data_IF_237283793234
#
_entry.id   IF_237283793234
#
_cell.length_a   1.000
_cell.length_b   1.000
_cell.length_c   1.000
_cell.angle_alpha   90.00
_cell.angle_beta   90.00
_cell.angle_gamma   90.00
#
_symmetry.space_group_name_H-M   'P 1'
#
loop_
_entity.id
_entity.type
_entity.pdbx_description
1 polymer ?
#
# COMPACT_ATOMS: atom_id res chain seq x y z
N UNK A 1 -7.94 -52.11 62.37
CA UNK A 1 -8.48 -50.75 63.45
C UNK A 1 -9.02 -49.52 62.25
N UNK A 2 -9.45 -50.04 61.48
CA UNK A 2 -11.59 -49.95 61.43
C UNK A 2 -11.53 -48.77 61.84
N UNK A 3 -12.39 -47.51 61.87
CA UNK A 3 -14.08 -47.40 62.02
C UNK A 3 -14.36 -45.98 61.28
N UNK A 4 -15.17 -46.13 60.25
CA UNK A 4 -16.64 -45.41 60.02
C UNK A 4 -17.63 -45.91 61.04
N UNK A 5 -18.45 -44.85 61.48
CA UNK A 5 -20.08 -44.56 60.58
C UNK A 5 -20.43 -43.24 60.15
N UNK A 6 -21.37 -43.57 59.24
CA UNK A 6 -22.58 -42.73 59.15
C UNK A 6 -23.19 -41.52 59.68
N UNK A 7 -24.44 -40.95 59.28
CA UNK A 7 -25.35 -40.83 58.20
C UNK A 7 -25.90 -39.20 58.71
N UNK A 8 -26.26 -38.80 57.65
CA UNK A 8 -28.06 -37.99 57.40
C UNK A 8 -27.83 -36.50 56.60
N UNK A 9 -28.13 -36.12 55.47
CA UNK A 9 -29.25 -35.67 54.92
C UNK A 9 -30.01 -34.19 55.32
N UNK A 10 -30.06 -33.61 54.04
CA UNK A 10 -31.32 -32.59 53.59
C UNK A 10 -31.29 -31.99 52.47
N UNK A 11 -31.34 -32.50 51.17
CA UNK A 11 -32.57 -32.58 50.61
C UNK A 11 -33.03 -30.99 50.41
N UNK A 12 -32.77 -30.50 48.36
CA UNK A 12 -33.89 -30.85 47.37
C UNK A 12 -32.85 -30.40 46.47
N UNK A 13 -33.66 -31.47 45.44
CA UNK A 13 -33.27 -30.94 43.92
C UNK A 13 -35.14 -31.68 44.00
N UNK A 14 -35.91 -31.08 42.82
CA UNK A 14 -35.60 -31.31 41.15
C UNK A 14 -36.06 -30.69 40.77
N UNK A 15 -35.78 -30.79 39.22
CA UNK A 15 -36.87 -30.34 37.87
C UNK A 15 -37.08 -29.11 37.68
N UNK A 16 -37.24 -28.44 35.97
CA UNK A 16 -37.71 -29.08 35.03
C UNK A 16 -37.51 -28.54 33.63
N UNK A 17 -37.39 -28.99 32.76
CA UNK A 17 -38.05 -28.17 31.38
C UNK A 17 -37.85 -27.36 30.57
N UNK A 18 -36.66 -27.36 29.43
CA UNK A 18 -37.05 -27.38 28.45
C UNK A 18 -38.36 -26.33 27.97
N UNK A 19 -37.93 -25.49 26.62
CA UNK A 19 -38.72 -24.63 25.87
C UNK A 19 -38.06 -24.22 24.55
N UNK A 20 -37.71 -24.84 23.84
CA UNK A 20 -38.02 -24.99 22.30
C UNK A 20 -38.99 -23.71 21.44
N UNK A 21 -38.74 -22.79 21.38
CA UNK A 21 -39.67 -21.90 20.79
C UNK A 21 -39.29 -21.97 19.28
N UNK A 22 -40.32 -23.05 18.72
CA UNK A 22 -40.83 -22.50 17.41
C UNK A 22 -42.28 -22.10 17.35
N UNK A 23 -42.33 -21.11 16.34
CA UNK A 23 -43.68 -20.23 16.11
C UNK A 23 -43.56 -20.30 14.62
N UNK A 24 -43.95 -21.03 13.82
CA UNK A 24 -45.21 -20.92 13.13
C UNK A 24 -45.43 -19.84 12.59
N UNK A 25 -45.41 -19.91 11.20
CA UNK A 25 -46.07 -19.39 10.08
C UNK A 25 -47.27 -18.22 10.09
N UNK A 26 -47.24 -17.10 9.85
CA UNK A 26 -48.98 -16.57 9.72
C UNK A 26 -48.32 -15.19 8.32
N UNK A 27 -49.31 -15.51 7.12
CA UNK A 27 -49.01 -14.93 6.08
C UNK A 27 -49.75 -13.21 6.19
N UNK A 28 -49.33 -12.18 5.63
CA UNK A 28 -50.05 -10.96 5.43
C UNK A 28 -48.96 -10.30 5.06
N UNK A 29 -48.64 -9.51 3.76
CA UNK A 29 -49.84 -9.78 2.40
C UNK A 29 -49.39 -7.99 2.09
N UNK A 30 -48.87 -7.49 1.63
CA UNK A 30 -49.03 -6.27 -0.04
C UNK A 30 -48.37 -5.17 0.41
N UNK A 31 -47.88 -4.09 -0.12
CA UNK A 31 -47.83 -4.00 -1.47
C UNK A 31 -46.30 -3.25 -1.67
N UNK A 32 -46.53 -3.53 -3.29
CA UNK A 32 -44.78 -2.95 -3.68
C UNK A 32 -45.18 -1.92 -4.54
N UNK A 33 -44.57 -0.51 -4.11
CA UNK A 33 -44.70 0.30 -5.10
C UNK A 33 -44.16 -0.28 -6.54
N UNK A 34 -44.76 -0.03 -7.68
CA UNK A 34 -44.48 -0.70 -9.27
C UNK A 34 -43.65 0.79 -9.89
N UNK A 35 -42.82 0.31 -10.54
CA UNK A 35 -42.02 1.66 -11.53
C UNK A 35 -40.46 1.25 -12.10
N UNK A 36 -39.83 0.16 -12.70
CA UNK A 36 -39.98 0.21 -14.20
C UNK A 36 -39.29 1.51 -14.34
N UNK A 37 -37.47 1.40 -14.32
CA UNK A 37 -37.17 1.79 -15.58
C UNK A 37 -35.55 1.50 -15.31
N UNK A 38 -35.13 0.63 -15.50
CA UNK A 38 -34.05 0.25 -16.24
C UNK A 38 -33.98 0.55 -17.77
N UNK A 39 -32.80 0.75 -18.41
CA UNK A 39 -32.20 0.26 -19.84
C UNK A 39 -33.18 1.51 -21.36
N UNK A 40 -32.16 2.20 -21.15
CA UNK A 40 -31.85 2.63 -22.76
C UNK A 40 -30.84 3.37 -22.87
N UNK A 41 -29.33 2.96 -23.55
CA UNK A 41 -29.10 2.28 -24.12
C UNK A 41 -29.14 2.64 -25.96
N UNK A 42 -28.37 3.34 -26.40
CA UNK A 42 -28.56 3.24 -27.59
C UNK A 42 -28.96 3.38 -28.75
N UNK A 43 -28.84 5.04 -29.45
CA UNK A 43 -28.85 5.12 -30.50
C UNK A 43 -30.42 4.77 -31.99
N UNK A 44 -31.33 5.42 -32.02
CA UNK A 44 -31.54 5.35 -33.01
C UNK A 44 -31.80 7.32 -34.00
N UNK A 45 -31.23 7.28 -35.02
CA UNK A 45 -31.65 8.25 -36.14
C UNK A 45 -31.19 9.50 -36.07
N UNK A 46 -30.58 10.36 -36.90
CA UNK A 46 -29.95 10.58 -38.21
C UNK A 46 -31.27 11.26 -38.75
N UNK A 47 -30.49 12.57 -38.69
CA UNK A 47 -31.43 13.24 -40.02
C UNK A 47 -32.67 14.65 -40.19
N UNK A 48 -32.91 15.89 -39.46
CA UNK A 48 -33.69 16.65 -40.87
C UNK A 48 -32.50 17.92 -40.56
N UNK A 49 -31.75 17.62 -42.00
CA UNK A 49 -31.05 19.25 -42.25
C UNK A 49 -32.23 20.05 -42.57
N UNK A 50 -32.61 20.93 -42.55
CA UNK A 50 -33.28 21.83 -43.80
C UNK A 50 -32.44 23.23 -43.13
N UNK A 51 -31.21 23.39 -44.13
CA UNK A 51 -30.58 24.55 -44.79
C UNK A 51 -31.17 25.48 -45.86
N UNK A 52 -31.99 26.39 -45.71
CA UNK A 52 -31.76 27.28 -46.81
C UNK A 52 -31.75 28.85 -46.48
N UNK A 53 -30.53 29.12 -46.52
CA UNK A 53 -30.09 30.37 -46.45
C UNK A 53 -30.98 31.76 -47.05
N UNK A 54 -31.60 33.14 -46.32
CA UNK A 54 -32.28 33.69 -46.90
C UNK A 54 -31.39 35.26 -47.09
N UNK A 55 -30.52 35.54 -48.27
CA UNK A 55 -29.89 36.37 -48.51
C UNK A 55 -30.15 37.55 -48.24
N UNK A 56 -29.35 38.63 -46.89
CA UNK A 56 -29.51 39.97 -47.71
C UNK A 56 -28.33 40.54 -47.50
N UNK A 57 -27.60 40.74 -48.13
CA UNK A 57 -26.84 41.71 -48.62
C UNK A 57 -27.13 43.08 -47.57
N UNK A 58 -26.11 43.43 -46.67
CA UNK A 58 -25.25 44.52 -46.12
C UNK A 58 -24.61 44.53 -44.71
N UNK A 59 -23.20 44.76 -45.33
CA UNK A 59 -22.12 45.51 -44.26
C UNK A 59 -21.91 45.23 -42.62
N UNK A 60 -20.87 44.86 -42.65
CA UNK A 60 -19.95 44.77 -41.67
C UNK A 60 -19.55 43.44 -41.12
N UNK A 61 -18.43 42.76 -40.99
CA UNK A 61 -18.18 41.41 -40.20
C UNK A 61 -17.86 41.85 -38.90
N UNK A 62 -19.04 41.45 -38.35
CA UNK A 62 -18.40 41.20 -36.85
C UNK A 62 -17.45 39.52 -37.02
N UNK A 63 -16.24 39.59 -36.54
CA UNK A 63 -15.38 38.90 -36.38
C UNK A 63 -16.09 38.02 -35.47
N UNK A 64 -17.04 37.13 -35.25
CA UNK A 64 -17.42 35.82 -34.13
C UNK A 64 -15.52 35.35 -34.05
N UNK A 65 -14.88 35.97 -33.19
CA UNK A 65 -13.66 34.98 -32.11
C UNK A 65 -15.00 34.17 -31.29
N UNK A 66 -14.93 32.83 -31.81
CA UNK A 66 -15.35 31.74 -31.32
C UNK A 66 -14.38 31.68 -29.86
N UNK A 67 -14.24 32.64 -28.99
CA UNK A 67 -14.08 32.30 -27.61
C UNK A 67 -14.24 30.62 -27.38
N UNK A 68 -13.36 29.90 -27.39
CA UNK A 68 -12.98 28.59 -26.63
C UNK A 68 -13.57 29.05 -25.22
N UNK A 69 -14.73 28.52 -25.02
CA UNK A 69 -14.75 28.76 -23.63
C UNK A 69 -13.77 28.12 -22.72
N UNK A 70 -13.39 28.87 -22.15
CA UNK A 70 -12.08 28.63 -20.85
C UNK A 70 -12.98 28.09 -19.88
N UNK A 71 -13.04 26.54 -19.45
CA UNK A 71 -13.31 26.04 -18.77
C UNK A 71 -13.06 26.83 -17.24
N UNK A 72 -13.94 27.85 -16.47
CA UNK A 72 -14.03 28.77 -15.79
C UNK A 72 -12.83 28.19 -14.66
N UNK A 73 -11.65 28.19 -14.35
CA UNK A 73 -10.60 27.78 -13.41
C UNK A 73 -11.31 27.70 -11.90
N UNK A 74 -11.24 26.52 -11.32
CA UNK A 74 -11.46 26.56 -9.93
C UNK A 74 -10.35 26.90 -9.01
N UNK A 75 -10.24 27.64 -8.02
CA UNK A 75 -8.94 28.02 -7.16
C UNK A 75 -8.65 26.08 -6.52
N UNK A 76 -7.56 26.08 -6.32
CA UNK A 76 -7.12 25.00 -5.76
C UNK A 76 -7.44 24.94 -4.54
N UNK A 77 -7.80 26.03 -3.69
CA UNK A 77 -8.17 25.93 -2.51
C UNK A 77 -9.56 25.43 -2.03
N UNK A 78 -10.58 25.11 -3.20
CA UNK A 78 -12.17 24.89 -3.10
C UNK A 78 -11.97 23.97 -2.13
N UNK A 79 -13.67 23.28 -1.58
CA UNK A 79 -13.57 22.14 -1.13
C UNK A 79 -12.62 21.26 -1.89
N UNK A 80 -12.78 19.35 -1.67
CA UNK A 80 -12.27 18.62 -2.30
C UNK A 80 -13.26 18.09 -3.36
N UNK A 81 -14.25 17.73 -2.76
CA UNK A 81 -15.79 17.89 -3.30
C UNK A 81 -16.13 18.15 -4.32
N UNK A 82 -15.64 19.80 -4.65
CA UNK A 82 -16.13 20.32 -5.18
C UNK A 82 -15.29 20.61 -6.58
N UNK A 83 -13.52 20.05 -6.28
CA UNK A 83 -12.53 19.67 -7.17
C UNK A 83 -12.59 18.84 -7.89
N UNK A 84 -12.74 17.65 -7.29
CA UNK A 84 -12.27 16.57 -7.86
C UNK A 84 -13.21 15.45 -6.50
N UNK A 85 -12.96 14.02 -7.34
CA UNK A 85 -13.11 12.69 -6.52
C UNK A 85 -11.77 11.74 -7.09
N UNK A 86 -11.51 11.12 -5.79
CA UNK A 86 -10.44 9.78 -5.91
C UNK A 86 -11.06 8.89 -5.71
N UNK A 87 -11.23 7.84 -6.10
CA UNK A 87 -11.10 6.68 -6.44
C UNK A 87 -9.92 5.53 -6.25
N UNK A 88 -10.69 4.31 -5.88
CA UNK A 88 -9.83 3.09 -5.42
C UNK A 88 -9.67 2.69 -4.18
N UNK A 89 -8.67 1.65 -3.75
CA UNK A 89 -8.71 1.29 -2.35
C UNK A 89 -7.33 1.59 -2.09
N UNK A 90 -6.82 2.16 -0.80
CA UNK A 90 -5.87 2.42 -0.35
C UNK A 90 -4.65 1.43 -0.68
N UNK A 91 -3.83 1.77 -1.16
CA UNK A 91 -2.37 0.84 -1.87
C UNK A 91 -2.57 0.92 -3.28
N UNK A 92 -3.84 1.05 -3.51
CA UNK A 92 -4.69 0.71 -5.28
C UNK A 92 -3.42 1.59 -6.08
N UNK A 93 -3.71 1.62 -7.28
CA UNK A 93 -3.65 3.01 -8.22
C UNK A 93 -4.92 3.39 -8.08
N UNK A 94 -4.76 4.61 -7.45
CA UNK A 94 -5.84 6.00 -7.67
C UNK A 94 -6.29 6.33 -9.18
N UNK A 95 -7.92 6.22 -9.19
CA UNK A 95 -8.28 7.13 -10.42
C UNK A 95 -8.63 8.83 -9.62
N UNK A 96 -8.13 9.48 -10.23
CA UNK A 96 -8.77 10.94 -10.18
C UNK A 96 -9.25 10.96 -11.57
N UNK A 97 -10.78 12.13 -10.46
CA UNK A 97 -11.83 12.59 -11.20
C UNK A 97 -11.81 14.04 -11.35
N UNK A 98 -11.41 15.08 -12.21
CA UNK A 98 -10.91 16.57 -11.70
C UNK A 98 -12.16 17.03 -12.38
N UNK A 99 -12.89 18.01 -11.69
CA UNK A 99 -14.10 18.48 -12.32
C UNK A 99 -13.75 19.73 -13.11
N UNK A 100 -12.99 20.53 -12.59
CA UNK A 100 -12.82 21.94 -13.20
C UNK A 100 -10.93 21.97 -13.17
N UNK A 101 -10.40 22.62 -14.10
CA UNK A 101 -8.93 23.14 -13.74
C UNK A 101 -8.37 23.90 -12.84
N UNK A 102 -7.15 23.49 -12.27
CA UNK A 102 -6.94 24.26 -10.73
C UNK A 102 -6.69 25.59 -11.47
N UNK A 103 -6.80 26.37 -10.45
CA UNK A 103 -5.87 27.73 -10.08
C UNK A 103 -5.28 27.50 -9.17
N UNK A 104 -3.69 27.96 -9.61
CA UNK A 104 -2.53 27.76 -8.18
C UNK A 104 -2.76 28.69 -7.19
N UNK A 105 -2.27 28.10 -5.90
CA UNK A 105 -2.66 28.68 -4.36
C UNK A 105 -1.09 28.45 -4.16
N UNK A 106 -0.70 29.48 -3.51
CA UNK A 106 0.35 30.21 -2.84
C UNK A 106 1.00 29.14 -1.66
N UNK A 107 0.43 28.09 -0.97
CA UNK A 107 0.60 27.10 -0.43
C UNK A 107 0.12 25.42 -0.82
N UNK A 108 0.60 24.73 0.29
CA UNK A 108 0.54 23.47 -0.24
C UNK A 108 -1.17 23.26 0.95
N UNK A 109 -2.07 22.88 -0.08
CA UNK A 109 -2.98 22.20 0.86
C UNK A 109 -3.25 20.93 1.18
N UNK A 110 -3.52 20.06 1.98
CA UNK A 110 -3.85 18.80 2.66
C UNK A 110 -5.53 18.28 3.33
N UNK A 111 -6.24 17.29 2.22
CA UNK A 111 -7.46 17.04 2.37
C UNK A 111 -6.79 15.73 3.04
N UNK A 112 -7.43 14.85 3.62
CA UNK A 112 -7.23 13.37 4.30
C UNK A 112 -8.67 12.85 3.73
N UNK A 113 -8.87 11.95 2.82
CA UNK A 113 -9.97 11.40 2.66
C UNK A 113 -10.23 10.46 2.93
N UNK A 114 -8.88 9.65 3.19
CA UNK A 114 -9.37 8.12 4.29
C UNK A 114 -8.56 8.36 5.48
N UNK A 115 -9.02 8.04 6.80
CA UNK A 115 -8.72 8.19 7.36
C UNK A 115 -7.96 6.82 7.75
N UNK A 116 -6.70 6.64 7.96
CA UNK A 116 -6.20 5.32 8.72
C UNK A 116 -6.12 5.06 10.04
N UNK A 117 -5.97 3.99 10.66
CA UNK A 117 -6.44 3.07 11.86
C UNK A 117 -5.01 2.22 12.39
N UNK A 118 -3.73 2.66 11.60
CA UNK A 118 -2.61 1.85 11.71
C UNK A 118 -1.71 2.85 12.28
N UNK A 119 -0.30 2.64 12.67
CA UNK A 119 0.39 2.80 13.31
C UNK A 119 0.64 4.76 12.78
N UNK A 120 0.85 5.77 13.80
CA UNK A 120 0.77 7.45 13.73
C UNK A 120 2.43 7.19 12.88
N UNK A 121 2.79 7.64 11.87
CA UNK A 121 4.49 8.29 11.13
C UNK A 121 4.93 9.09 12.39
N UNK A 122 5.83 9.16 12.31
CA UNK A 122 7.21 9.85 13.38
C UNK A 122 8.56 9.62 12.75
N UNK A 123 9.29 11.21 13.33
CA UNK A 123 10.18 11.58 12.53
C UNK A 123 11.08 10.79 12.67
N UNK A 124 11.91 10.24 11.66
CA UNK A 124 13.34 9.44 12.01
C UNK A 124 12.82 8.09 12.19
N UNK A 125 11.76 7.54 11.81
CA UNK A 125 11.14 6.27 12.16
C UNK A 125 10.68 5.89 10.55
N UNK A 126 10.75 4.46 10.18
CA UNK A 126 10.77 3.69 8.63
C UNK A 126 8.97 4.16 8.55
N UNK A 127 8.83 4.38 6.93
CA UNK A 127 7.10 4.77 6.35
C UNK A 127 7.54 4.01 4.78
N UNK A 128 6.03 3.36 4.44
CA UNK A 128 5.82 3.10 3.10
C UNK A 128 4.94 3.73 2.90
N UNK A 129 5.17 4.53 1.51
CA UNK A 129 4.25 5.61 0.79
C UNK A 129 3.80 4.65 -0.64
N UNK A 130 2.32 4.94 -1.10
CA UNK A 130 2.36 5.43 -2.59
C UNK A 130 1.87 6.44 -2.80
N UNK A 131 2.64 6.92 -3.74
CA UNK A 131 2.27 8.54 -4.63
C UNK A 131 2.19 8.41 -5.60
N UNK A 132 0.99 8.84 -5.91
CA UNK A 132 0.32 9.28 -7.10
C UNK A 132 0.15 10.90 -8.02
N UNK A 133 0.89 11.28 -8.72
CA UNK A 133 0.63 12.80 -8.98
C UNK A 133 -0.06 12.83 -10.00
N UNK A 134 -1.12 13.90 -10.13
CA UNK A 134 -1.70 14.15 -10.91
C UNK A 134 -1.68 15.65 -11.55
N UNK A 135 -2.20 16.08 -12.77
CA UNK A 135 -2.09 17.89 -13.26
C UNK A 135 -3.35 17.97 -12.99
N UNK A 136 -3.27 19.37 -12.22
CA UNK A 136 -4.52 19.90 -11.63
C UNK A 136 -5.33 20.84 -12.97
N UNK A 137 -4.24 20.92 -13.80
CA UNK A 137 -5.14 21.39 -14.73
C UNK A 137 -6.05 19.90 -15.62
N UNK A 138 -5.71 19.15 -15.60
CA UNK A 138 -6.50 17.86 -16.52
C UNK A 138 -7.04 16.91 -15.93
N UNK A 139 -6.59 16.55 -14.93
CA UNK A 139 -6.34 15.68 -13.88
C UNK A 139 -5.95 14.71 -14.21
N UNK A 140 -4.75 14.25 -15.41
CA UNK A 140 -3.77 13.39 -15.94
C UNK A 140 -2.87 13.26 -15.06
N UNK A 141 -2.65 11.64 -14.57
CA UNK A 141 -1.55 11.25 -14.20
C UNK A 141 -0.57 11.31 -14.63
N UNK A 142 0.63 12.20 -13.70
CA UNK A 142 1.65 12.46 -14.91
C UNK A 142 2.94 11.69 -13.57
N UNK A 143 2.57 10.45 -12.70
CA UNK A 143 3.27 9.68 -12.13
C UNK A 143 4.88 9.12 -12.54
N UNK A 144 6.17 10.30 -12.73
CA UNK A 144 7.33 9.84 -12.66
C UNK A 144 7.50 7.89 -12.60
N UNK A 145 7.82 7.20 -13.63
CA UNK A 145 8.28 5.72 -13.11
C UNK A 145 7.07 5.29 -13.15
N UNK A 146 7.51 3.69 -12.78
CA UNK A 146 6.34 2.87 -12.34
C UNK A 146 5.02 2.57 -13.39
N UNK A 147 3.58 2.22 -12.55
CA UNK A 147 2.49 2.39 -13.00
C UNK A 147 1.28 3.40 -13.06
N UNK A 148 2.10 4.42 -12.97
CA UNK A 148 1.32 5.22 -12.47
C UNK A 148 0.51 5.42 -10.93
N UNK A 149 1.55 4.77 -9.89
CA UNK A 149 2.04 4.93 -8.69
C UNK A 149 3.06 4.68 -8.48
N UNK A 150 4.26 5.37 -7.50
CA UNK A 150 5.69 4.88 -7.15
C UNK A 150 5.51 4.70 -5.69
N UNK A 151 5.89 3.78 -5.15
CA UNK A 151 6.56 3.02 -3.81
C UNK A 151 7.51 4.28 -3.47
N UNK A 152 7.47 4.10 -2.19
CA UNK A 152 8.49 4.79 -1.40
C UNK A 152 8.81 4.08 0.20
N UNK A 153 9.76 3.60 0.33
CA UNK A 153 9.99 2.96 1.90
C UNK A 153 11.28 3.81 2.03
N UNK A 154 11.04 4.25 3.19
CA UNK A 154 12.35 5.12 3.85
C UNK A 154 12.27 5.86 4.88
N UNK A 155 12.87 6.65 5.47
CA UNK A 155 12.26 7.11 7.40
C UNK A 155 11.79 8.69 6.65
N UNK A 156 10.76 8.66 7.88
CA UNK A 156 10.58 9.90 7.40
C UNK A 156 11.48 11.15 8.31
N UNK A 157 12.11 11.83 7.04
CA UNK A 157 12.97 12.49 7.04
C UNK A 157 13.03 13.41 6.20
N UNK A 158 14.14 14.65 6.12
CA UNK A 158 14.54 15.49 5.11
C UNK A 158 14.66 14.82 3.76
N UNK A 159 14.61 13.36 3.60
CA UNK A 159 15.26 12.92 2.19
C UNK A 159 13.47 12.75 1.60
N UNK A 160 12.99 12.26 2.34
CA UNK A 160 11.53 12.39 1.70
C UNK A 160 10.98 13.87 0.77
N UNK A 161 11.18 15.02 1.41
CA UNK A 161 11.35 15.84 0.91
C UNK A 161 10.04 17.33 1.63
N UNK A 162 11.12 18.09 2.07
CA UNK A 162 10.03 19.05 2.82
C UNK A 162 8.60 19.42 2.76
N UNK A 163 7.89 19.64 1.64
CA UNK A 163 6.49 18.89 1.25
C UNK A 163 5.64 17.69 2.16
N UNK A 164 6.28 16.81 1.70
CA UNK A 164 6.01 14.99 2.73
C UNK A 164 6.71 15.41 3.93
N UNK A 165 7.08 15.72 4.52
CA UNK A 165 7.96 16.17 5.66
C UNK A 165 6.60 16.41 7.17
N UNK A 166 6.81 17.93 6.34
CA UNK A 166 5.50 18.34 7.04
C UNK A 166 3.96 18.18 7.14
N UNK A 167 3.63 17.51 6.21
CA UNK A 167 2.52 17.31 6.09
C UNK A 167 2.15 15.53 6.27
N UNK A 168 2.79 14.46 6.87
CA UNK A 168 2.50 13.14 7.13
C UNK A 168 2.60 13.09 8.89
N UNK A 169 4.03 13.72 9.17
CA UNK A 169 4.04 13.37 10.69
C UNK A 169 2.35 13.67 11.30
N UNK A 170 2.35 12.20 12.33
CA UNK A 170 1.11 11.87 12.48
C UNK A 170 0.06 11.34 11.82
N UNK A 171 0.31 11.04 10.69
CA UNK A 171 -0.40 10.88 10.10
C UNK A 171 -0.56 8.94 9.99
N UNK A 172 -1.70 8.70 10.19
CA UNK A 172 -1.84 6.93 10.40
C UNK A 172 -1.92 6.32 9.20
N UNK A 173 -0.86 4.80 9.08
CA UNK A 173 -1.27 3.96 8.51
C UNK A 173 -2.62 3.55 8.11
N UNK A 174 -2.62 3.35 6.82
CA UNK A 174 -3.99 3.23 6.08
C UNK A 174 -4.77 4.37 5.34
N UNK A 175 -4.01 5.70 5.61
CA UNK A 175 -5.19 6.95 5.24
C UNK A 175 -4.54 7.13 3.68
N UNK A 176 -5.46 7.49 3.46
CA UNK A 176 -5.31 8.13 1.64
C UNK A 176 -5.49 9.76 1.94
N UNK A 177 -4.31 10.93 1.73
CA UNK A 177 -4.37 12.32 1.81
C UNK A 177 -4.24 12.83 0.30
N UNK A 178 -4.86 13.85 -0.23
CA UNK A 178 -4.63 14.21 -1.34
C UNK A 178 -3.76 15.87 -0.72
N UNK A 179 -2.63 16.21 -1.54
CA UNK A 179 -2.17 17.26 -1.80
C UNK A 179 -2.26 18.36 -2.74
N UNK A 180 -2.47 19.25 -2.69
CA UNK A 180 -2.31 20.12 -3.76
C UNK A 180 -1.64 20.84 -3.42
N UNK A 181 -0.54 21.67 -4.56
CA UNK A 181 0.69 21.85 -4.55
C UNK A 181 0.92 23.43 -5.92
N UNK A 182 1.39 24.34 -5.49
CA UNK A 182 1.96 25.12 -6.75
C UNK A 182 3.06 24.53 -6.86
N UNK A 183 3.19 23.84 -8.75
CA UNK A 183 5.09 23.69 -9.33
C UNK A 183 4.91 24.87 -10.16
N UNK A 184 6.02 25.18 -10.54
CA UNK A 184 6.49 26.43 -11.08
C UNK A 184 7.27 25.39 -11.84
N UNK A 185 7.19 25.34 -13.15
CA UNK A 185 7.86 25.20 -14.42
C UNK A 185 8.08 26.30 -15.36
N UNK A 186 9.61 26.24 -16.32
CA UNK A 186 9.71 27.64 -17.09
C UNK A 186 8.39 28.71 -16.74
N UNK A 187 8.95 29.21 -15.37
CA UNK A 187 7.97 30.19 -15.01
C UNK A 187 6.78 30.72 -15.23
N UNK A 188 6.11 29.04 -15.33
CA UNK A 188 4.42 28.88 -15.70
C UNK A 188 4.12 28.13 -14.26
N UNK A 189 3.66 28.91 -13.29
CA UNK A 189 2.92 27.66 -11.95
C UNK A 189 1.47 27.53 -12.37
N UNK A 190 1.54 26.53 -12.09
CA UNK A 190 0.47 25.55 -12.43
C UNK A 190 0.22 24.37 -10.78
N UNK A 191 -0.88 24.17 -10.59
CA UNK A 191 -1.27 22.95 -9.62
C UNK A 191 -1.20 21.78 -9.89
N UNK A 192 -0.37 21.05 -9.00
CA UNK A 192 -0.35 19.41 -8.75
C UNK A 192 -1.05 18.88 -7.87
N UNK A 193 -1.75 17.94 -8.18
CA UNK A 193 -2.61 17.00 -7.25
C UNK A 193 -1.24 15.66 -6.63
N UNK A 194 -1.10 15.66 -5.66
CA UNK A 194 -0.45 14.24 -4.79
C UNK A 194 -1.62 13.55 -4.23
N UNK A 195 -2.11 12.56 -4.92
CA UNK A 195 -2.12 11.41 -3.85
C UNK A 195 -1.26 10.44 -2.60
N UNK A 196 -1.21 10.73 -1.62
CA UNK A 196 0.15 9.81 -0.82
C UNK A 196 -1.05 8.63 0.02
N UNK A 197 -0.72 7.44 -0.13
CA UNK A 197 -1.53 6.25 0.78
C UNK A 197 0.06 6.26 1.54
N UNK A 198 -0.52 5.97 2.76
CA UNK A 198 0.59 5.72 3.68
C UNK A 198 -0.27 4.43 4.22
N UNK A 199 1.20 3.57 3.79
CA UNK A 199 0.80 1.81 4.11
C UNK A 199 1.36 1.30 4.96
N UNK A 200 0.45 -0.04 5.71
CA UNK A 200 1.75 -0.54 7.14
C UNK A 200 3.11 -1.26 6.94
N UNK A 201 3.38 -0.36 7.78
CA UNK A 201 4.99 -0.95 7.82
C UNK A 201 4.90 -2.73 8.74
N UNK A 202 4.02 -3.01 8.88
CA UNK A 202 3.48 -4.30 9.48
C UNK A 202 2.77 -5.39 8.74
N UNK A 203 2.36 -6.48 9.02
CA UNK A 203 1.35 -7.07 8.41
C UNK A 203 -0.15 -7.25 8.64
N UNK A 204 -0.94 -6.78 7.89
CA UNK A 204 -2.07 -6.53 8.32
C UNK A 204 -3.13 -7.18 8.20
N UNK A 205 -3.09 -8.62 7.79
CA UNK A 205 -3.92 -9.87 7.43
C UNK A 205 -4.87 -10.54 7.97
N UNK A 206 -5.59 -11.56 7.55
CA UNK A 206 -6.42 -11.85 8.78
C UNK A 206 -5.70 -12.93 9.27
N UNK A 207 -5.86 -13.34 10.62
CA UNK A 207 -5.05 -14.76 11.06
C UNK A 207 -5.78 -16.07 10.23
N UNK A 208 -4.49 -16.91 10.05
CA UNK A 208 -4.37 -18.03 9.73
C UNK A 208 -5.39 -19.15 10.68
N UNK A 209 -5.12 -20.27 9.88
CA UNK A 209 -5.32 -21.22 10.77
C UNK A 209 -4.47 -21.34 11.54
N UNK A 210 -4.43 -21.75 12.76
CA UNK A 210 -3.36 -22.58 13.54
C UNK A 210 -2.80 -23.78 12.98
N UNK A 211 -1.44 -23.64 13.03
CA UNK A 211 -0.80 -24.91 12.43
C UNK A 211 0.11 -25.67 13.33
N UNK A 212 0.05 -26.61 14.14
CA UNK A 212 0.35 -27.04 15.15
C UNK A 212 1.74 -27.73 15.13
N UNK A 213 2.15 -27.78 14.37
CA UNK A 213 3.64 -28.28 13.58
C UNK A 213 4.35 -26.62 13.75
N UNK A 214 3.76 -25.59 13.39
CA UNK A 214 4.59 -24.19 13.60
C UNK A 214 4.98 -24.14 14.61
N UNK A 215 6.89 -23.45 14.75
CA UNK A 215 7.50 -23.26 15.59
C UNK A 215 6.34 -22.07 16.64
N UNK A 216 6.20 -21.55 17.71
CA UNK A 216 5.66 -20.43 18.11
C UNK A 216 6.51 -19.39 17.85
N UNK A 217 5.70 -18.48 17.46
CA UNK A 217 6.55 -17.02 16.80
C UNK A 217 5.98 -16.02 17.57
N UNK A 218 6.56 -15.07 18.41
CA UNK A 218 6.12 -14.06 19.33
C UNK A 218 6.79 -12.73 18.56
N UNK A 219 5.87 -11.56 18.83
CA UNK A 219 6.14 -10.39 17.56
C UNK A 219 5.60 -9.46 19.06
N UNK A 220 6.56 -8.71 18.59
CA UNK A 220 7.19 -7.67 19.66
C UNK A 220 7.19 -6.24 18.95
N UNK A 221 7.39 -4.84 19.55
CA UNK A 221 7.18 -3.69 18.92
C UNK A 221 8.30 -3.43 17.75
N UNK A 222 9.50 -4.02 17.81
CA UNK A 222 10.70 -3.82 17.61
C UNK A 222 11.73 -5.07 17.43
N UNK A 223 11.24 -6.35 17.68
CA UNK A 223 11.60 -7.57 17.23
C UNK A 223 10.97 -8.65 17.19
N UNK A 224 11.24 -9.53 16.46
CA UNK A 224 10.47 -10.93 16.56
C UNK A 224 11.22 -11.84 17.09
N UNK A 225 10.78 -13.20 17.86
CA UNK A 225 11.46 -14.40 18.19
C UNK A 225 10.96 -15.36 18.24
N UNK A 226 11.35 -16.31 18.07
CA UNK A 226 10.78 -17.68 17.46
C UNK A 226 11.36 -18.73 18.30
N UNK A 227 10.57 -19.31 18.99
CA UNK A 227 10.57 -20.53 19.91
C UNK A 227 11.27 -22.16 19.20
N UNK A 228 12.42 -21.90 19.36
CA UNK A 228 13.32 -23.21 18.75
C UNK A 228 13.94 -24.18 19.66
N UNK A 229 13.96 -24.16 20.84
CA UNK A 229 14.39 -24.98 21.76
C UNK A 229 13.82 -26.10 21.58
N UNK A 230 14.40 -27.33 22.05
CA UNK A 230 13.67 -28.53 21.67
C UNK A 230 13.01 -28.68 20.74
N UNK A 231 13.42 -28.29 19.26
CA UNK A 231 12.29 -27.94 18.09
C UNK A 231 13.74 -28.86 17.33
N UNK A 232 12.85 -30.17 16.81
CA UNK A 232 13.81 -30.67 16.13
C UNK A 232 14.28 -30.07 14.92
N UNK A 233 15.33 -30.14 13.71
CA UNK A 233 15.72 -29.19 12.64
C UNK A 233 14.91 -29.66 11.79
N UNK A 234 15.20 -28.60 11.02
CA UNK A 234 13.84 -28.76 9.70
C UNK A 234 14.81 -29.78 8.80
N UNK A 235 14.28 -30.99 8.31
CA UNK A 235 14.83 -31.30 7.26
C UNK A 235 14.73 -31.08 5.25
N UNK A 236 13.13 -30.29 6.03
CA UNK A 236 12.89 -29.87 4.42
C UNK A 236 12.49 -28.44 5.00
N UNK A 237 12.72 -27.37 3.79
CA UNK A 237 11.83 -26.16 3.57
C UNK A 237 10.39 -26.13 3.96
N UNK A 238 9.73 -25.91 4.81
CA UNK A 238 8.52 -25.13 5.38
C UNK A 238 8.41 -23.42 5.56
N UNK A 239 6.77 -23.52 5.09
CA UNK A 239 5.77 -22.17 5.23
C UNK A 239 4.53 -22.33 5.62
N UNK A 240 4.80 -21.55 7.30
CA UNK A 240 3.50 -21.04 8.23
C UNK A 240 3.11 -20.09 7.61
N UNK A 241 1.91 -19.91 7.15
CA UNK A 241 1.08 -18.75 7.43
C UNK A 241 0.41 -18.26 8.77
N UNK A 242 0.92 -17.45 9.45
CA UNK A 242 0.54 -16.88 10.43
C UNK A 242 -1.01 -15.85 9.64
N UNK A 243 -0.41 -14.12 9.42
CA UNK A 243 -1.04 -13.78 8.87
C UNK A 243 -1.44 -13.93 6.99
N UNK A 244 -2.88 -13.83 6.58
CA UNK A 244 -3.22 -14.38 5.28
C UNK A 244 -3.62 -12.26 4.73
N UNK A 245 -2.85 -11.99 3.90
CA UNK A 245 -2.48 -10.90 3.24
C UNK A 245 -3.64 -10.95 2.18
N UNK A 246 -4.13 -9.96 1.49
CA UNK A 246 -5.46 -9.97 0.04
C UNK A 246 -4.75 -8.78 -0.82
N UNK A 247 -3.63 -8.08 -0.52
CA UNK A 247 -2.54 -7.53 -1.77
C UNK A 247 -2.16 -8.26 -2.93
N UNK A 248 -1.71 -7.55 -3.64
CA UNK A 248 -1.14 -8.47 -4.98
C UNK A 248 0.24 -9.37 -4.10
N UNK A 249 0.16 -10.55 -5.09
CA UNK A 249 0.84 -11.73 -4.99
C UNK A 249 2.34 -11.10 -5.27
N UNK A 250 2.91 -11.87 -4.73
CA UNK A 250 4.60 -12.04 -5.09
C UNK A 250 4.94 -12.64 -5.72
N UNK A 251 5.94 -12.44 -7.03
CA UNK A 251 6.21 -13.34 -7.97
C UNK A 251 7.64 -13.74 -7.86
N UNK A 252 8.43 -14.46 -8.55
CA UNK A 252 9.43 -14.98 -8.60
C UNK A 252 10.93 -13.58 -8.85
N UNK A 253 9.92 -12.88 -9.79
CA UNK A 253 11.03 -11.42 -9.98
C UNK A 253 10.63 -10.33 -8.87
N UNK A 254 9.79 -10.58 -8.09
CA UNK A 254 9.46 -8.87 -7.35
C UNK A 254 10.41 -9.10 -6.54
N UNK A 255 10.77 -7.82 -6.35
CA UNK A 255 11.17 -6.83 -5.22
C UNK A 255 10.24 -6.36 -4.11
N UNK A 256 10.76 -6.97 -3.21
CA UNK A 256 9.50 -7.03 -2.23
C UNK A 256 10.00 -6.03 -0.62
N UNK A 257 9.02 -5.37 -0.02
CA UNK A 257 9.63 -4.57 0.68
C UNK A 257 8.98 -5.23 1.97
N UNK A 258 9.36 -5.31 3.01
CA UNK A 258 9.04 -6.37 4.26
C UNK A 258 9.80 -5.97 4.97
N UNK A 259 9.30 -6.68 6.33
CA UNK A 259 9.70 -6.48 7.90
C UNK A 259 10.26 -8.08 7.65
N UNK A 260 11.59 -8.14 7.93
CA UNK A 260 11.90 -9.44 8.62
C UNK A 260 12.86 -9.98 9.80
N UNK A 261 12.85 -10.93 10.39
CA UNK A 261 13.77 -11.41 11.04
C UNK A 261 14.27 -12.77 10.81
N UNK A 262 15.80 -12.77 10.55
CA UNK A 262 16.70 -14.28 10.59
C UNK A 262 16.91 -14.60 11.86
N UNK A 263 16.64 -15.52 11.90
CA UNK A 263 16.46 -16.31 13.32
C UNK A 263 17.81 -18.03 13.33
N UNK A 264 18.63 -17.98 13.87
CA UNK A 264 19.84 -19.18 14.03
C UNK A 264 18.81 -20.32 14.84
N UNK A 265 18.67 -21.47 14.11
CA UNK A 265 17.90 -22.71 14.47
C UNK A 265 18.76 -23.38 16.24
N UNK A 266 20.06 -23.30 15.89
CA UNK A 266 20.43 -24.05 17.00
C UNK A 266 20.62 -23.12 18.36
N UNK A 267 20.87 -22.00 18.59
CA UNK A 267 20.47 -21.13 19.52
C UNK A 267 19.78 -20.18 19.71
N UNK A 268 18.76 -20.07 18.45
CA UNK A 268 17.38 -19.35 18.62
C UNK A 268 17.85 -17.58 18.73
N UNK A 269 18.86 -17.48 18.28
CA UNK A 269 19.69 -16.00 18.31
C UNK A 269 19.23 -15.22 16.94
N UNK A 270 19.06 -14.10 16.94
CA UNK A 270 18.64 -13.01 16.00
C UNK A 270 19.95 -12.94 14.91
N UNK A 271 20.06 -13.37 13.96
CA UNK A 271 21.31 -12.93 13.15
C UNK A 271 20.92 -11.61 11.70
N UNK A 272 19.76 -11.66 11.57
CA UNK A 272 19.75 -10.27 11.07
C UNK A 272 17.92 -9.79 10.85
N UNK A 273 17.81 -8.74 11.35
CA UNK A 273 16.50 -8.11 11.22
C UNK A 273 16.18 -6.74 10.75
N UNK A 274 15.01 -6.36 10.22
CA UNK A 274 14.81 -4.99 9.96
C UNK A 274 13.24 -4.58 10.77
N UNK A 275 13.26 -5.02 11.90
CA UNK A 275 12.05 -4.86 12.82
C UNK A 275 12.36 -3.71 13.47
N UNK A 276 13.20 -3.12 13.53
CA UNK A 276 13.41 -1.81 14.12
C UNK A 276 13.01 -0.40 13.21
N UNK A 277 12.01 0.17 14.05
CA UNK A 277 10.93 1.31 13.97
C UNK A 277 11.52 1.96 13.44
N UNK A 278 13.29 2.44 13.75
CA UNK A 278 13.82 3.21 13.43
C UNK A 278 14.71 2.92 12.03
N UNK A 279 14.31 2.23 11.78
CA UNK A 279 15.24 1.54 9.96
C UNK A 279 13.77 1.32 9.14
N UNK A 280 13.65 1.86 7.88
CA UNK A 280 13.37 1.66 6.64
C UNK A 280 12.67 0.33 7.04
N UNK A 281 11.71 -0.41 6.31
CA UNK A 281 11.27 -1.46 6.16
C UNK A 281 12.24 -2.23 5.08
N UNK A 282 12.60 -3.41 5.26
CA UNK A 282 13.94 -3.99 4.31
C UNK A 282 13.47 -4.04 3.55
N UNK A 283 14.14 -4.84 1.88
CA UNK A 283 13.66 -5.30 0.60
C UNK A 283 14.49 -6.80 0.44
N UNK A 284 13.46 -7.42 -0.31
CA UNK A 284 13.91 -8.79 -0.17
C UNK A 284 13.52 -8.72 -1.82
N UNK A 285 15.63 -8.87 -2.71
CA UNK A 285 15.39 -9.15 -4.04
C UNK A 285 14.60 -10.87 -4.19
N UNK A 286 13.58 -11.23 -4.87
CA UNK A 286 13.31 -12.04 -5.11
C UNK A 286 14.03 -13.45 -6.23
N UNK A 287 15.10 -12.47 -7.08
CA UNK A 287 16.24 -12.70 -7.89
C UNK A 287 17.41 -13.38 -7.20
N UNK A 288 17.11 -12.84 -5.63
CA UNK A 288 18.67 -12.65 -5.19
C UNK A 288 18.53 -12.68 -3.98
N UNK A 289 17.45 -14.06 -3.43
CA UNK A 289 17.60 -14.21 -2.15
C UNK A 289 17.55 -15.70 -0.97
N UNK A 290 17.62 -15.88 -0.18
CA UNK A 290 17.56 -17.45 0.46
C UNK A 290 16.78 -18.45 -0.86
N UNK A 291 17.09 -19.75 -1.38
CA UNK A 291 16.91 -20.53 -2.02
C UNK A 291 15.20 -20.88 -1.53
N UNK A 292 14.95 -20.91 -0.35
CA UNK A 292 14.23 -21.68 0.24
C UNK A 292 12.78 -20.21 0.12
N UNK A 293 13.32 -19.20 0.59
CA UNK A 293 12.66 -17.84 0.49
C UNK A 293 12.50 -17.23 -0.35
N UNK A 294 12.93 -17.76 -1.94
CA UNK A 294 12.73 -17.95 -3.49
C UNK A 294 11.44 -18.83 -3.99
N UNK A 295 11.16 -20.00 -3.26
CA UNK A 295 10.41 -20.99 -3.36
C UNK A 295 9.17 -21.00 -3.08
N UNK A 296 9.25 -20.10 -1.83
CA UNK A 296 8.24 -20.30 -0.19
C UNK A 296 7.29 -19.06 -0.69
N UNK A 297 8.10 -17.71 -0.92
CA UNK A 297 7.38 -16.42 -0.87
C UNK A 297 6.38 -16.59 -2.49
N UNK A 298 6.55 -17.00 -3.31
CA UNK A 298 5.81 -16.91 -4.51
C UNK A 298 4.55 -17.35 -4.00
N UNK A 299 3.90 -16.65 -4.78
CA UNK A 299 1.72 -16.53 -4.57
C UNK A 299 1.36 -15.61 -3.18
N UNK A 300 2.43 -15.75 -1.98
CA UNK A 300 1.92 -14.98 -1.09
C UNK A 300 1.53 -13.39 -0.73
N UNK A 301 -0.01 -13.45 -0.50
CA UNK A 301 -0.03 -12.30 -1.18
C UNK A 301 0.55 -10.87 -0.29
N UNK A 302 0.76 -9.72 -0.65
CA UNK A 302 0.86 -8.45 0.25
C UNK A 302 0.31 -8.60 1.62
N UNK A 303 0.56 -7.63 2.55
CA UNK A 303 -0.28 -8.07 4.09
C UNK A 303 -0.24 -9.13 4.56
N UNK A 304 0.01 -10.05 3.78
CA UNK A 304 0.97 -11.70 4.89
C UNK A 304 2.13 -11.28 5.65
N UNK A 305 1.85 -11.90 6.65
CA UNK A 305 2.86 -12.85 7.91
C UNK A 305 3.48 -14.40 7.50
N UNK A 306 4.14 -14.70 7.11
CA UNK A 306 4.85 -15.98 7.39
C UNK A 306 5.72 -16.37 8.47
N UNK A 307 6.01 -17.57 8.46
CA UNK A 307 7.36 -18.15 9.50
C UNK A 307 7.71 -19.06 8.26
N UNK A 308 9.08 -19.12 7.86
CA UNK A 308 9.51 -20.29 7.32
C UNK A 308 10.73 -20.68 7.58
N UNK A 309 10.75 -22.03 7.93
CA UNK A 309 12.19 -22.85 8.28
C UNK A 309 12.47 -23.63 7.61
N UNK A 310 14.36 -23.52 7.39
CA UNK A 310 14.93 -23.53 6.08
C UNK A 310 15.89 -24.51 6.44
N UNK A 311 16.53 -25.72 5.83
CA UNK A 311 17.56 -26.48 6.40
C UNK A 311 18.52 -25.22 6.01
N UNK A 312 19.65 -25.69 6.34
CA UNK A 312 21.40 -25.39 5.88
C UNK A 312 20.83 -25.08 4.38
N UNK A 313 21.04 -26.21 3.26
CA UNK A 313 20.96 -26.21 2.28
C UNK A 313 19.74 -24.82 1.03
N UNK A 314 18.42 -24.89 2.03
CA UNK A 314 17.71 -23.93 1.49
C UNK A 314 18.19 -22.13 2.34
N UNK A 315 19.22 -22.33 3.04
CA UNK A 315 19.43 -21.20 3.66
C UNK A 315 20.73 -20.44 3.42
N UNK A 316 21.71 -20.28 4.20
CA UNK A 316 23.13 -20.09 4.01
C UNK A 316 24.01 -21.33 3.76
N UNK A 317 23.82 -22.43 3.81
CA UNK A 317 24.46 -23.70 3.81
C UNK A 317 25.65 -23.83 5.21
N UNK A 318 25.58 -22.91 6.19
CA UNK A 318 25.95 -22.69 7.32
C UNK A 318 24.95 -23.04 8.55
N UNK A 319 23.99 -23.58 8.23
CA UNK A 319 22.96 -24.44 9.71
C UNK A 319 21.91 -23.54 8.92
N UNK A 320 20.57 -24.51 9.44
CA UNK A 320 18.85 -24.31 9.30
C UNK A 320 18.93 -23.05 10.44
N UNK A 321 18.11 -22.06 9.46
CA UNK A 321 17.37 -21.32 10.02
C UNK A 321 15.87 -21.12 10.19
N UNK A 322 15.08 -20.10 10.97
CA UNK A 322 13.76 -19.23 10.80
C UNK A 322 13.86 -18.32 10.58
N UNK A 323 12.83 -17.92 9.72
CA UNK A 323 12.42 -16.56 9.29
C UNK A 323 11.37 -16.23 8.99
N UNK A 324 11.04 -15.10 9.59
CA UNK A 324 9.63 -14.48 10.18
C UNK A 324 9.65 -13.23 9.02
N UNK A 325 8.38 -13.01 8.18
CA UNK A 325 8.48 -12.23 6.80
C UNK A 325 7.10 -11.45 7.20
N UNK A 326 7.08 -10.26 7.20
CA UNK A 326 5.80 -9.59 7.15
C UNK A 326 6.39 -9.23 5.56
N UNK A 327 5.08 -9.37 4.29
CA UNK A 327 5.13 -9.13 3.01
C UNK A 327 4.32 -7.52 3.46
N UNK A 328 5.31 -6.63 2.80
CA UNK A 328 4.56 -5.11 2.96
C UNK A 328 4.05 -4.26 2.00
N UNK A 329 4.59 -5.00 0.53
CA UNK A 329 4.60 -3.89 -0.76
C UNK A 329 5.34 -5.12 -1.70
N UNK A 330 5.15 -4.80 -2.94
CA UNK A 330 5.98 -4.85 -4.07
C UNK A 330 6.33 -4.01 -4.79
N UNK A 331 7.73 -3.48 -5.24
CA UNK A 331 8.23 -2.40 -5.79
C UNK A 331 8.19 -2.72 -7.40
N UNK A 332 7.27 -2.07 -8.08
CA UNK A 332 7.39 -2.35 -9.37
C UNK A 332 8.37 -1.42 -10.32
N UNK A 333 9.24 -0.59 -9.86
CA UNK A 333 10.27 0.07 -10.00
C UNK A 333 10.86 -0.52 -11.01
N UNK A 334 11.50 -1.54 -11.56
CA UNK A 334 12.23 -2.09 -12.61
C UNK A 334 13.91 -2.19 -11.48
N UNK A 335 13.74 -2.57 -10.27
CA UNK A 335 14.81 -2.75 -10.16
C UNK A 335 15.88 -1.85 -10.01
N UNK A 336 15.59 -0.38 -9.61
CA UNK A 336 16.27 0.59 -9.44
C UNK A 336 16.10 0.71 -7.88
N UNK A 337 16.73 0.89 -6.92
CA UNK A 337 17.12 1.60 -5.79
C UNK A 337 16.96 3.24 -5.92
N UNK A 338 15.84 3.89 -6.00
CA UNK A 338 15.51 5.08 -6.08
C UNK A 338 16.11 6.00 -4.94
N UNK A 339 16.90 6.64 -5.36
CA UNK A 339 17.52 7.82 -3.92
C UNK A 339 16.80 9.26 -4.93
N UNK A 340 15.90 9.85 -3.85
CA UNK A 340 15.28 11.03 -3.92
C UNK A 340 16.12 12.07 -4.01
N UNK A 341 16.84 13.10 -4.88
CA UNK A 341 17.29 13.98 -4.56
C UNK A 341 16.67 15.53 -5.05
N UNK A 342 16.28 16.12 -3.93
CA UNK A 342 15.91 17.29 -3.98
C UNK A 342 17.00 18.07 -4.44
N UNK A 343 16.80 18.82 -5.64
CA UNK A 343 17.41 19.76 -5.98
C UNK A 343 16.94 21.32 -5.91
N UNK A 344 17.27 22.31 -4.89
CA UNK A 344 16.64 23.17 -4.60
C UNK A 344 17.73 24.53 -5.56
N UNK A 345 17.32 24.90 -6.75
CA UNK A 345 17.92 25.95 -7.65
C UNK A 345 18.15 26.87 -7.08
N UNK A 346 18.62 28.21 -7.12
CA UNK A 346 18.72 29.41 -6.90
C UNK A 346 17.47 30.43 -6.88
N UNK A 347 16.77 29.90 -7.82
CA UNK A 347 14.95 30.18 -7.75
C UNK A 347 14.05 29.93 -7.04
N UNK A 348 14.09 29.06 -5.95
CA UNK A 348 13.01 28.58 -5.27
C UNK A 348 12.40 27.81 -5.88
N UNK A 349 12.42 26.92 -6.94
CA UNK A 349 11.29 26.31 -7.52
C UNK A 349 12.29 24.55 -7.29
N UNK A 350 11.00 23.78 -6.72
CA UNK A 350 11.27 21.98 -6.43
C UNK A 350 11.42 21.61 -7.81
N UNK A 351 12.26 20.85 -7.84
CA UNK A 351 12.02 19.73 -8.89
C UNK A 351 12.29 18.42 -8.23
N UNK A 352 11.29 17.27 -8.26
CA UNK A 352 11.59 16.19 -8.12
C UNK A 352 12.17 15.61 -9.16
N UNK A 353 13.13 14.79 -8.89
CA UNK A 353 13.96 13.70 -9.88
C UNK A 353 14.14 12.86 -9.25
N UNK A 354 14.03 11.68 -9.75
CA UNK A 354 14.54 10.29 -9.24
C UNK A 354 15.49 9.82 -10.48
N UNK A 355 16.77 9.51 -10.05
CA UNK A 355 17.63 9.02 -10.86
C UNK A 355 18.06 7.39 -10.31
N UNK A 356 18.27 6.49 -10.81
CA UNK A 356 19.03 5.10 -11.22
C UNK A 356 20.08 5.28 -10.05
N UNK A 357 20.61 4.72 -9.00
CA UNK A 357 21.79 4.51 -8.63
C UNK A 357 22.41 3.38 -9.82
N UNK A 358 23.44 3.88 -10.29
CA UNK A 358 24.59 3.12 -10.95
C UNK A 358 24.99 2.24 -9.86
N UNK A 359 25.31 1.10 -10.52
CA UNK A 359 25.69 0.05 -9.44
C UNK A 359 27.22 0.20 -10.01
N UNK A 360 28.11 0.37 -8.32
CA UNK A 360 29.96 0.20 -8.17
C UNK A 360 29.90 -0.74 -9.24
N UNK A 361 30.84 -0.48 -10.44
CA UNK A 361 31.54 -1.26 -10.97
C UNK A 361 32.74 -2.05 -10.64
N UNK A 362 32.72 -3.08 -10.01
CA UNK A 362 33.85 -4.20 -9.65
C UNK A 362 35.19 -3.47 -10.95
N UNK A 363 35.53 -3.08 -10.09
CA UNK A 363 37.57 -2.94 -10.30
C UNK A 363 37.85 -4.57 -10.62
N UNK A 364 38.50 -4.69 -11.77
CA UNK A 364 39.34 -5.95 -12.55
C UNK A 364 40.33 -6.12 -11.52
N UNK A 365 40.26 -6.99 -10.51
CA UNK A 365 41.62 -7.57 -9.96
C UNK A 365 42.67 -7.67 -10.88
N UNK A 366 43.77 -7.09 -10.97
CA UNK A 366 45.20 -7.57 -11.57
C UNK A 366 45.66 -8.83 -11.10
N UNK A 367 45.64 -9.87 -11.70
CA UNK A 367 45.98 -10.76 -11.52
C UNK A 367 47.52 -10.89 -11.82
N UNK A 368 48.67 -11.34 -11.25
CA UNK A 368 49.85 -11.17 -10.89
C UNK A 368 50.15 -12.62 -12.00
N UNK A 369 50.52 -12.38 -12.98
CA UNK A 369 51.12 -13.64 -13.79
C UNK A 369 52.71 -13.23 -13.27
N UNK A 370 52.75 -14.61 -12.45
CA UNK A 370 54.44 -15.02 -12.46
C UNK A 370 54.75 -16.25 -13.22
N UNK A 371 55.79 -15.79 -13.98
CA UNK A 371 56.54 -16.94 -14.92
C UNK A 371 57.83 -16.75 -15.09
N UNK A 372 58.32 -17.19 -14.82
CA UNK A 372 59.93 -17.94 -14.99
C UNK A 372 60.73 -16.73 -14.66
#
# INVERSE_FOLDING_TARGET
MEQQPRSARSANDPTNVTQAHRVVTATLGRKRPKGIWFLLGAIVLIALMVIVPVLVSGGQDPQMSSAKATDAQLSADAPLADAMTVSGNVGAIPVLNLKHPLSPVDKVIKDELVKGTGRALVKGQGMLLNLATFSGQDGKNTTAGGRGVRLYSGLLDEKVGQTLLNNLEGVKEGSRLVLRAPVTNNGATTEEITVVDVLPTVATGTPASADASAPKVTVGSDQVTVALSGVAEPTQSQIYSLLVGKGEQVRADSTVIARYSLINWKDSKVISSSWNPAEAPGVIDMSNTLKGVAEHLVDVPVGSRVLLTLPSEQARGDGAVAMVIDVLAIDHSGGATATATATINADDNVQVTVSPSALPSASPSKTSSKRK
#
